data_IF_678971848531
#
_entry.id   IF_678971848531
#
_cell.length_a   1.000
_cell.length_b   1.000
_cell.length_c   1.000
_cell.angle_alpha   90.00
_cell.angle_beta   90.00
_cell.angle_gamma   90.00
#
_symmetry.space_group_name_H-M   'P 1'
#
loop_
_entity.id
_entity.type
_entity.pdbx_description
1 polymer ?
#
# COMPACT_ATOMS: atom_id res chain seq x y z
N UNK A 1 -22.60 0.12 -3.20
CA UNK A 1 -23.45 0.44 -2.20
C UNK A 1 -24.44 -0.61 -2.44
N UNK A 2 -24.64 -0.68 -3.39
CA UNK A 2 -25.82 -2.27 -3.21
C UNK A 2 -25.59 -3.28 -2.17
N UNK A 3 -24.83 -3.74 -2.19
CA UNK A 3 -24.60 -5.01 -1.17
C UNK A 3 -24.25 -4.40 0.29
N UNK A 4 -23.92 -3.23 0.63
CA UNK A 4 -23.84 -2.57 1.92
C UNK A 4 -25.03 -2.51 2.52
N UNK A 5 -26.09 -1.71 0.83
CA UNK A 5 -27.58 -1.59 1.57
C UNK A 5 -28.47 -2.75 2.26
N UNK A 6 -28.33 -3.71 1.13
CA UNK A 6 -28.73 -5.00 1.41
C UNK A 6 -28.56 -5.85 2.77
N UNK A 7 -26.87 -5.14 3.27
CA UNK A 7 -26.75 -6.01 4.05
C UNK A 7 -26.97 -4.78 5.75
N UNK A 8 -27.60 -4.05 5.56
CA UNK A 8 -27.61 -2.84 6.38
C UNK A 8 -26.24 -2.67 7.86
N UNK A 9 -25.41 -2.35 6.71
CA UNK A 9 -24.12 -2.09 7.35
C UNK A 9 -24.30 -0.50 7.94
N UNK A 10 -24.04 -0.47 8.82
CA UNK A 10 -23.48 0.76 10.10
C UNK A 10 -22.61 1.87 9.54
N UNK A 11 -21.78 1.54 8.83
CA UNK A 11 -20.61 2.33 8.55
C UNK A 11 -20.24 1.40 7.38
N UNK A 12 -19.52 2.68 6.36
CA UNK A 12 -18.64 1.87 4.79
C UNK A 12 -17.75 3.03 4.74
N UNK A 13 -16.36 2.39 4.88
CA UNK A 13 -15.03 2.67 4.57
C UNK A 13 -15.22 2.28 3.26
N UNK A 14 -14.98 3.70 2.36
CA UNK A 14 -14.85 3.43 0.83
C UNK A 14 -13.10 3.66 0.73
N UNK A 15 -12.76 2.75 -0.10
CA UNK A 15 -11.16 2.93 -0.71
C UNK A 15 -11.53 3.56 -2.83
N UNK A 16 -11.01 4.41 -2.79
CA UNK A 16 -10.99 5.33 -4.00
C UNK A 16 -10.43 4.37 -4.98
N UNK A 17 -10.65 3.35 -6.36
CA UNK A 17 -10.10 3.09 -7.08
C UNK A 17 -8.78 3.70 -7.54
N UNK A 18 -9.01 4.43 -8.31
CA UNK A 18 -8.09 5.67 -8.71
C UNK A 18 -8.40 7.29 -8.33
N UNK A 19 -7.04 8.41 -8.33
CA UNK A 19 -7.94 9.53 -8.48
C UNK A 19 -8.84 9.96 -7.14
N UNK A 20 -9.80 10.62 -7.71
CA UNK A 20 -10.60 10.62 -6.65
C UNK A 20 -12.27 11.26 -7.35
N UNK A 21 -12.08 12.52 -8.11
CA UNK A 21 -12.84 13.09 -8.30
C UNK A 21 -13.95 12.47 -9.09
N UNK A 22 -13.16 11.98 -10.20
CA UNK A 22 -14.23 11.26 -11.10
C UNK A 22 -14.06 9.63 -11.07
N UNK A 23 -13.69 8.92 -9.34
CA UNK A 23 -13.86 7.55 -9.39
C UNK A 23 -15.09 7.20 -8.42
N UNK A 24 -15.88 5.76 -9.45
CA UNK A 24 -17.10 5.38 -9.09
C UNK A 24 -17.92 5.15 -7.91
N UNK A 25 -17.03 5.45 -6.70
CA UNK A 25 -16.86 5.55 -5.75
C UNK A 25 -17.61 7.21 -5.21
N UNK A 26 -17.01 8.00 -5.83
CA UNK A 26 -17.69 9.36 -5.29
C UNK A 26 -18.86 10.22 -6.02
N UNK A 27 -19.85 8.92 -6.19
CA UNK A 27 -21.40 9.06 -6.55
C UNK A 27 -22.06 9.27 -5.56
N UNK A 28 -21.61 9.36 -3.87
CA UNK A 28 -21.86 9.84 -2.80
C UNK A 28 -21.53 11.18 -2.82
N UNK A 29 -22.70 11.67 -2.28
CA UNK A 29 -23.31 13.42 -2.46
C UNK A 29 -22.48 13.87 -0.77
N UNK A 30 -22.47 12.52 0.18
CA UNK A 30 -22.19 13.04 1.91
C UNK A 30 -21.52 11.72 2.19
N UNK A 31 -20.45 12.07 3.02
CA UNK A 31 -19.92 11.10 4.33
C UNK A 31 -19.89 11.76 5.33
N UNK A 32 -19.12 10.75 6.15
CA UNK A 32 -18.82 11.05 7.43
C UNK A 32 -17.51 12.14 7.69
N UNK A 33 -16.69 11.86 6.89
CA UNK A 33 -14.92 12.13 6.87
C UNK A 33 -14.59 12.03 5.29
N UNK A 34 -13.89 12.74 4.33
CA UNK A 34 -12.39 12.29 3.81
C UNK A 34 -11.72 11.99 3.81
N UNK A 35 -10.80 11.31 3.75
CA UNK A 35 -9.39 10.86 3.78
C UNK A 35 -8.23 11.28 2.93
N UNK A 36 -7.40 11.99 2.44
CA UNK A 36 -6.59 11.74 1.35
C UNK A 36 -5.12 11.53 2.39
N UNK A 37 -4.67 10.17 1.96
CA UNK A 37 -3.45 9.62 2.35
C UNK A 37 -2.04 10.58 1.77
N UNK A 38 -1.07 9.72 1.55
CA UNK A 38 -0.19 10.27 1.01
C UNK A 38 0.22 10.15 -0.45
N UNK A 39 0.26 11.47 -1.21
CA UNK A 39 0.31 11.25 -2.74
C UNK A 39 1.48 11.34 -3.28
N UNK A 40 2.05 10.65 -4.10
CA UNK A 40 3.14 10.37 -4.92
C UNK A 40 2.49 10.45 -6.32
N UNK A 41 3.66 10.39 -7.30
CA UNK A 41 3.68 9.90 -8.81
C UNK A 41 3.03 8.53 -8.73
N UNK A 42 2.19 8.28 -9.56
CA UNK A 42 1.22 7.51 -10.21
C UNK A 42 0.10 7.47 -11.31
N UNK A 43 0.07 6.55 -11.99
CA UNK A 43 -0.89 6.98 -13.13
C UNK A 43 -1.18 8.43 -13.78
N UNK A 44 0.04 8.79 -13.96
CA UNK A 44 0.35 10.07 -14.66
C UNK A 44 -0.31 10.46 -16.05
N UNK A 45 -0.24 9.36 -16.56
CA UNK A 45 -1.01 9.34 -17.63
C UNK A 45 -2.90 9.77 -17.85
N UNK A 46 -3.46 9.72 -16.29
CA UNK A 46 -4.73 9.80 -16.05
C UNK A 46 -4.45 10.95 -14.92
N UNK A 47 -3.93 11.48 -13.96
CA UNK A 47 -4.32 12.03 -13.05
C UNK A 47 -3.34 13.36 -12.94
N UNK A 48 -2.56 13.54 -13.76
CA UNK A 48 -1.74 14.89 -14.31
C UNK A 48 0.07 14.67 -14.00
N UNK A 49 0.98 15.47 -14.31
CA UNK A 49 2.22 15.20 -14.41
C UNK A 49 3.00 15.94 -13.16
N UNK A 50 2.16 16.43 -12.21
CA UNK A 50 2.50 17.27 -11.11
C UNK A 50 1.65 16.71 -9.96
N UNK A 51 2.54 16.66 -8.50
CA UNK A 51 1.85 16.32 -7.65
C UNK A 51 0.45 17.04 -7.60
N UNK A 52 0.90 18.60 -7.29
CA UNK A 52 -0.72 19.03 -7.56
C UNK A 52 -1.74 18.86 -7.96
N UNK A 53 -1.07 18.29 -9.63
CA UNK A 53 -2.28 18.18 -10.09
C UNK A 53 -3.25 16.45 -9.70
N UNK A 54 -2.16 15.71 -9.40
CA UNK A 54 -2.96 14.61 -8.49
C UNK A 54 -3.59 14.43 -7.29
N UNK A 55 -2.70 15.40 -6.80
CA UNK A 55 -3.76 16.21 -5.40
C UNK A 55 -5.16 16.57 -5.53
N UNK A 56 -5.42 17.82 -6.53
CA UNK A 56 -6.27 18.18 -7.02
C UNK A 56 -7.26 17.33 -7.41
N UNK A 57 -7.20 16.56 -8.14
CA UNK A 57 -7.81 14.89 -8.71
C UNK A 57 -8.63 14.45 -7.26
N UNK A 58 -7.44 14.04 -6.35
CA UNK A 58 -7.58 13.57 -5.01
C UNK A 58 -8.59 14.18 -4.16
N UNK A 59 -8.75 15.98 -4.06
CA UNK A 59 -9.25 16.42 -3.36
C UNK A 59 -10.78 16.63 -4.07
N UNK A 60 -11.33 16.09 -5.67
CA UNK A 60 -12.48 15.95 -5.53
C UNK A 60 -13.37 15.02 -4.49
N UNK A 61 -12.62 14.18 -3.82
CA UNK A 61 -13.63 13.23 -3.22
C UNK A 61 -13.93 14.12 -1.94
N UNK A 62 -14.01 14.99 -1.15
CA UNK A 62 -14.37 16.40 -0.26
C UNK A 62 -15.28 16.46 -0.61
N UNK A 63 -16.68 16.66 0.50
CA UNK A 63 -18.12 17.02 0.20
C UNK A 63 -18.09 18.30 1.54
N UNK A 64 -19.34 18.85 1.05
CA UNK A 64 -19.90 20.07 1.57
C UNK A 64 -20.12 19.58 3.04
N UNK A 65 -19.61 20.47 3.68
CA UNK A 65 -19.36 20.55 5.56
C UNK A 65 -19.10 19.20 5.96
N UNK A 66 -18.16 18.83 5.21
CA UNK A 66 -17.70 17.16 5.51
C UNK A 66 -16.14 16.83 5.96
N UNK A 67 -15.53 16.93 7.06
CA UNK A 67 -14.25 16.74 7.37
C UNK A 67 -13.49 15.94 6.38
N UNK A 68 -11.89 16.82 5.92
CA UNK A 68 -11.21 16.07 5.51
C UNK A 68 -9.94 16.30 5.93
N UNK A 69 -9.04 15.03 6.07
CA UNK A 69 -8.02 14.58 7.15
C UNK A 69 -6.75 14.39 5.58
N UNK A 70 -6.06 14.96 6.64
CA UNK A 70 -4.92 14.89 5.70
C UNK A 70 -3.73 14.81 6.19
N UNK A 71 -2.37 13.60 5.74
CA UNK A 71 -1.01 14.13 6.44
C UNK A 71 -0.40 15.16 5.95
N UNK A 72 -0.50 15.40 4.91
CA UNK A 72 -0.03 16.43 4.46
C UNK A 72 -0.70 17.79 3.72
N UNK A 73 -0.03 18.91 3.97
CA UNK A 73 -1.09 20.42 3.53
C UNK A 73 -0.83 20.64 2.56
N UNK A 74 -1.73 20.26 1.53
CA UNK A 74 -1.87 20.95 -0.19
C UNK A 74 -2.21 22.34 -0.02
N UNK A 75 -2.28 23.22 -0.91
CA UNK A 75 -2.65 24.51 -0.98
C UNK A 75 -4.18 24.14 -1.66
N UNK A 76 -4.46 23.40 -2.94
CA UNK A 76 -5.63 23.27 -3.43
C UNK A 76 -6.06 22.09 -2.58
N UNK A 77 -5.94 20.90 -1.14
CA UNK A 77 -6.77 21.18 -0.60
C UNK A 77 -7.31 21.71 0.40
N UNK A 78 -6.66 23.11 0.63
CA UNK A 78 -7.40 23.84 1.63
C UNK A 78 -8.57 25.01 0.74
N UNK A 79 -8.21 25.39 -0.52
CA UNK A 79 -9.02 26.01 -1.16
C UNK A 79 -9.95 24.79 -1.69
N UNK A 80 -10.03 23.56 -2.03
CA UNK A 80 -11.22 23.60 -1.72
C UNK A 80 -12.21 22.79 -0.48
N UNK A 81 -11.31 22.52 0.58
CA UNK A 81 -12.43 22.62 1.76
C UNK A 81 -12.48 24.23 2.31
N UNK A 82 -12.61 25.12 1.84
CA UNK A 82 -12.52 26.38 2.31
C UNK A 82 -13.91 26.77 1.29
N UNK A 83 -13.75 26.35 0.20
CA UNK A 83 -15.27 26.59 -0.70
C UNK A 83 -16.24 25.64 -0.61
N UNK A 84 -16.05 24.64 0.00
CA UNK A 84 -17.20 23.90 0.36
C UNK A 84 -17.61 23.96 2.39
N UNK A 85 -17.23 24.62 2.50
CA UNK A 85 -16.91 24.55 4.05
C UNK A 85 -17.10 24.15 4.80
N UNK A 86 -15.52 23.00 4.51
CA UNK A 86 -15.61 21.77 5.16
C UNK A 86 -14.75 21.89 6.22
N UNK A 87 -14.48 21.16 6.87
CA UNK A 87 -13.47 21.21 8.14
C UNK A 87 -11.97 21.02 7.80
N UNK A 88 -10.89 21.31 7.85
CA UNK A 88 -9.35 20.95 7.20
C UNK A 88 -8.66 20.26 8.64
N UNK A 89 -8.24 19.09 8.62
CA UNK A 89 -7.80 18.40 9.27
C UNK A 89 -6.22 18.20 8.91
N UNK A 90 -5.39 18.41 9.42
CA UNK A 90 -3.53 17.87 9.49
C UNK A 90 -3.49 17.59 10.16
N UNK A 91 -3.12 16.05 10.10
CA UNK A 91 -2.32 15.20 11.64
C UNK A 91 -0.75 15.23 10.98
N UNK A 92 -0.16 15.10 12.05
CA UNK A 92 1.43 14.75 12.76
C UNK A 92 1.67 12.79 12.53
N UNK A 93 2.36 12.33 12.46
CA UNK A 93 3.01 10.90 12.60
C UNK A 93 2.71 11.00 14.41
N UNK A 94 1.76 9.90 14.51
CA UNK A 94 1.56 9.19 16.13
C UNK A 94 1.78 8.02 16.39
N UNK A 95 3.23 8.22 17.36
CA UNK A 95 3.27 6.93 18.10
C UNK A 95 2.32 6.24 18.82
N UNK A 96 1.42 5.44 18.78
CA UNK A 96 0.57 4.72 19.83
C UNK A 96 1.36 3.99 20.61
N UNK A 97 0.69 4.07 21.73
CA UNK A 97 0.80 3.25 23.00
C UNK A 97 0.68 1.80 23.05
N UNK A 98 -0.45 1.87 21.63
CA UNK A 98 -0.92 -0.05 21.96
C UNK A 98 0.11 -0.41 20.59
N UNK A 99 0.50 -1.51 20.56
CA UNK A 99 1.12 -1.93 19.18
C UNK A 99 0.17 -2.12 17.79
N UNK A 100 0.47 -1.68 16.91
CA UNK A 100 -0.21 -1.96 15.94
C UNK A 100 0.07 -3.04 15.04
N UNK A 101 -1.08 -3.80 14.89
CA UNK A 101 -0.85 -5.37 14.31
C UNK A 101 0.21 -4.82 13.23
N UNK A 102 -0.05 -4.22 12.22
CA UNK A 102 0.13 -4.23 11.22
C UNK A 102 1.72 -3.31 10.65
N UNK A 103 2.43 -4.13 10.14
CA UNK A 103 4.06 -3.45 10.31
C UNK A 103 4.12 -2.82 8.41
N UNK A 104 5.11 -2.08 8.69
CA UNK A 104 5.30 -1.06 7.71
C UNK A 104 5.87 0.47 7.88
N UNK A 105 7.17 0.81 7.35
CA UNK A 105 7.19 2.39 7.81
C UNK A 105 6.10 3.58 7.44
N UNK A 106 5.39 2.83 7.20
CA UNK A 106 4.27 3.89 6.78
C UNK A 106 3.13 3.52 7.20
N UNK A 107 2.84 2.80 8.25
CA UNK A 107 1.26 2.41 8.62
C UNK A 107 1.62 3.56 9.84
N UNK A 108 2.72 4.37 10.47
CA UNK A 108 2.73 5.58 10.96
C UNK A 108 1.31 6.49 10.88
N UNK A 109 1.84 6.97 9.70
CA UNK A 109 0.87 7.88 8.88
C UNK A 109 -0.64 7.24 8.73
N UNK A 110 -0.50 6.09 8.37
CA UNK A 110 -1.87 5.57 8.00
C UNK A 110 -2.91 5.67 9.51
N UNK A 111 -2.03 4.86 10.35
CA UNK A 111 -2.60 4.99 11.63
C UNK A 111 -3.37 6.19 12.51
N UNK A 112 -2.40 7.88 11.92
CA UNK A 112 -2.63 8.76 12.39
C UNK A 112 -3.76 9.42 11.73
N UNK A 113 -3.90 8.83 10.48
CA UNK A 113 -5.23 9.36 9.66
C UNK A 113 -6.58 9.19 10.12
N UNK A 114 -6.30 7.64 10.18
CA UNK A 114 -7.32 6.63 10.64
C UNK A 114 -7.87 7.07 12.19
N UNK A 115 -7.13 7.26 13.07
CA UNK A 115 -7.17 7.83 14.90
C UNK A 115 -7.90 8.69 14.49
N UNK A 116 -7.46 9.97 13.93
CA UNK A 116 -8.30 11.27 13.62
C UNK A 116 -9.47 11.48 13.15
N UNK A 117 -9.88 10.66 11.96
CA UNK A 117 -10.99 10.05 11.25
C UNK A 117 -11.67 9.38 11.88
N UNK A 118 -11.17 8.31 13.58
CA UNK A 118 -12.41 7.86 14.18
C UNK A 118 -12.73 8.80 15.29
N UNK A 119 -11.79 10.14 15.82
CA UNK A 119 -11.89 11.03 16.50
C UNK A 119 -12.98 11.73 15.81
N UNK A 120 -12.83 12.70 14.82
CA UNK A 120 -14.34 13.02 14.44
C UNK A 120 -15.26 12.34 14.35
N UNK A 121 -15.26 11.16 13.90
CA UNK A 121 -16.69 10.88 13.33
C UNK A 121 -17.56 9.68 14.78
N UNK A 122 -16.49 9.90 15.49
CA UNK A 122 -16.85 8.88 16.72
C UNK A 122 -16.39 9.15 18.15
N UNK A 123 -16.43 10.66 18.42
CA UNK A 123 -16.05 11.01 19.74
C UNK A 123 -16.18 10.12 20.96
N UNK A 124 -17.36 9.68 21.51
CA UNK A 124 -17.16 8.86 21.78
C UNK A 124 -17.07 7.40 22.28
N UNK A 125 -16.33 6.73 20.82
CA UNK A 125 -15.55 5.57 20.95
C UNK A 125 -14.41 5.63 22.25
N UNK A 126 -14.59 3.67 23.07
CA UNK A 126 -14.22 3.53 24.06
C UNK A 126 -12.49 3.62 23.59
N UNK A 127 -11.50 4.24 24.39
CA UNK A 127 -10.01 3.79 23.83
C UNK A 127 -9.87 1.87 23.29
N UNK A 128 -10.27 1.66 24.48
CA UNK A 128 -10.02 0.04 24.55
C UNK A 128 -10.94 -0.80 23.16
N UNK A 129 -11.74 -0.30 22.95
CA UNK A 129 -12.15 -0.27 21.66
C UNK A 129 -11.19 -0.14 20.61
N UNK A 130 -10.54 1.03 20.29
CA UNK A 130 -9.45 1.75 19.63
C UNK A 130 -8.02 -0.02 19.43
N UNK A 131 -8.30 -0.47 21.07
CA UNK A 131 -6.74 -1.05 20.95
C UNK A 131 -6.94 -1.73 20.53
N UNK A 132 -8.06 -2.67 20.59
CA UNK A 132 -8.50 -3.71 20.20
C UNK A 132 -8.37 -3.87 18.55
N UNK A 133 -8.66 -3.25 18.36
CA UNK A 133 -8.82 -3.03 16.55
C UNK A 133 -7.63 -2.84 16.08
N UNK A 134 -6.53 -2.44 16.61
CA UNK A 134 -5.06 -1.96 16.38
C UNK A 134 -4.55 -3.35 16.34
N UNK A 135 -4.91 -3.74 17.17
CA UNK A 135 -3.76 -5.59 17.93
C UNK A 135 -3.95 -6.62 16.67
N UNK A 136 -5.60 -6.00 16.14
CA UNK A 136 -6.02 -7.26 15.10
C UNK A 136 -6.01 -7.26 14.16
N UNK A 137 -5.92 -5.87 13.65
CA UNK A 137 -6.11 -5.39 12.32
C UNK A 137 -5.14 -6.20 11.10
N UNK A 138 -5.98 -7.05 10.15
CA UNK A 138 -5.05 -7.28 8.99
C UNK A 138 -5.31 -6.81 7.50
N UNK A 139 -4.05 -6.40 6.92
CA UNK A 139 -4.33 -6.35 5.46
C UNK A 139 -3.89 -7.07 4.33
N UNK A 140 -3.72 -7.91 3.76
CA UNK A 140 -3.26 -8.79 2.86
C UNK A 140 -2.27 -8.36 2.38
N UNK A 141 -1.02 -8.74 1.89
CA UNK A 141 -0.35 -8.39 0.79
C UNK A 141 0.34 -6.69 1.26
N UNK A 142 0.64 -6.00 2.25
CA UNK A 142 0.41 -5.23 2.92
C UNK A 142 2.01 -5.50 4.32
N UNK A 143 3.00 -5.64 3.70
CA UNK A 143 4.08 -5.97 4.76
C UNK A 143 3.73 -7.19 5.56
N UNK A 144 2.78 -8.30 4.93
CA UNK A 144 2.34 -9.12 5.86
C UNK A 144 3.20 -10.65 5.74
N UNK A 145 3.33 -10.94 7.21
CA UNK A 145 4.12 -12.11 7.52
C UNK A 145 3.43 -13.28 7.81
N UNK A 146 4.00 -14.14 6.46
CA UNK A 146 3.64 -15.57 7.22
C UNK A 146 4.86 -16.38 7.70
N UNK A 147 4.60 -16.70 8.62
CA UNK A 147 5.43 -17.22 9.38
C UNK A 147 5.98 -18.60 9.21
N UNK A 148 5.07 -19.94 8.92
CA UNK A 148 5.88 -20.93 8.61
C UNK A 148 6.20 -21.10 7.51
N UNK A 149 6.45 -19.59 6.58
CA UNK A 149 7.52 -19.85 5.39
C UNK A 149 8.73 -18.83 5.48
N UNK A 150 8.77 -18.00 6.84
CA UNK A 150 9.37 -17.30 6.91
C UNK A 150 9.35 -15.71 6.03
N UNK A 151 8.46 -15.57 5.07
CA UNK A 151 8.07 -15.07 4.29
C UNK A 151 7.11 -13.78 4.44
N UNK A 152 7.67 -12.79 3.52
CA UNK A 152 7.28 -11.25 3.23
C UNK A 152 6.17 -11.15 2.30
N UNK A 153 4.72 -11.10 2.20
CA UNK A 153 4.34 -10.26 0.94
C UNK A 153 3.86 -9.07 0.82
N UNK A 154 4.58 -8.43 0.18
CA UNK A 154 3.73 -7.14 -0.19
C UNK A 154 3.60 -6.71 -1.60
N UNK A 155 2.30 -5.90 -1.85
CA UNK A 155 2.03 -5.44 -3.11
C UNK A 155 2.55 -3.96 -3.29
N UNK A 156 4.12 -4.03 -3.30
CA UNK A 156 4.72 -2.87 -3.41
C UNK A 156 5.14 -2.80 -5.26
N UNK A 157 4.55 -2.16 -5.96
CA UNK A 157 4.66 -2.06 -7.40
C UNK A 157 4.62 -1.23 -8.51
N UNK A 158 5.15 -0.30 -7.44
CA UNK A 158 5.83 1.12 -8.33
C UNK A 158 6.68 1.51 -7.32
N UNK A 159 8.15 2.55 -7.56
CA UNK A 159 8.95 3.10 -6.79
C UNK A 159 9.04 3.56 -5.56
N UNK A 160 7.59 3.83 -5.27
CA UNK A 160 7.77 4.30 -3.62
C UNK A 160 7.19 3.06 -2.93
N UNK A 161 6.30 2.24 -3.23
CA UNK A 161 5.87 1.37 -2.82
C UNK A 161 7.16 0.16 -2.71
N UNK A 162 7.84 0.28 -3.45
CA UNK A 162 9.73 -0.33 -3.48
C UNK A 162 10.47 0.37 -2.39
N UNK A 163 10.42 1.54 -2.18
CA UNK A 163 11.54 2.28 -1.42
C UNK A 163 10.93 1.84 0.21
N UNK A 164 9.35 2.00 0.39
CA UNK A 164 8.86 1.95 1.78
C UNK A 164 8.59 0.20 2.21
N UNK A 165 9.13 -0.62 1.03
CA UNK A 165 9.02 -2.02 1.41
C UNK A 165 10.46 -1.71 1.96
N UNK A 166 11.37 -1.64 1.03
CA UNK A 166 13.31 -1.63 1.51
C UNK A 166 13.26 -0.74 2.88
N UNK A 167 12.80 0.17 3.24
CA UNK A 167 12.70 0.98 4.65
C UNK A 167 12.10 0.22 5.63
N UNK A 168 10.82 -0.67 5.34
CA UNK A 168 10.33 -1.32 6.71
C UNK A 168 11.02 -2.54 6.35
N UNK A 169 11.63 -3.31 5.58
CA UNK A 169 12.89 -4.53 6.03
C UNK A 169 13.90 -4.30 6.64
N UNK A 170 14.41 -2.84 6.54
CA UNK A 170 15.51 -2.18 7.01
C UNK A 170 15.34 -2.29 8.77
N UNK A 171 14.13 -1.75 9.12
CA UNK A 171 13.82 -1.26 10.06
C UNK A 171 13.58 -2.43 10.77
N UNK A 172 12.79 -3.32 10.60
CA UNK A 172 11.96 -4.73 11.07
C UNK A 172 13.36 -6.06 11.23
N UNK A 173 13.44 -5.98 9.84
CA UNK A 173 14.39 -7.00 9.50
C UNK A 173 16.18 -6.27 9.24
N UNK A 174 16.70 -5.81 10.08
CA UNK A 174 18.16 -5.41 10.00
C UNK A 174 19.08 -6.74 9.48
N UNK A 175 20.35 -7.02 9.09
CA UNK A 175 21.08 -7.85 9.01
C UNK A 175 20.44 -9.17 8.56
N UNK A 176 19.89 -9.44 8.05
CA UNK A 176 19.28 -10.55 7.89
C UNK A 176 19.12 -10.78 6.18
N UNK A 177 19.92 -12.58 6.05
CA UNK A 177 20.04 -13.12 4.87
C UNK A 177 18.13 -13.00 3.91
N UNK A 178 18.17 -12.06 3.10
CA UNK A 178 17.03 -12.09 1.94
C UNK A 178 17.21 -12.73 0.45
N UNK A 179 16.15 -13.31 0.58
CA UNK A 179 15.80 -13.57 -0.91
C UNK A 179 14.19 -13.44 -1.42
N UNK A 180 14.46 -12.34 -2.49
CA UNK A 180 13.48 -11.85 -3.35
C UNK A 180 13.00 -12.61 -4.42
N UNK A 181 11.48 -12.75 -4.54
CA UNK A 181 11.14 -13.33 -5.60
C UNK A 181 10.22 -12.15 -6.35
N UNK A 182 10.54 -11.58 -7.35
CA UNK A 182 10.34 -10.31 -8.23
C UNK A 182 9.49 -10.22 -9.28
N UNK A 183 8.55 -9.45 -9.27
CA UNK A 183 8.51 -9.31 -10.72
C UNK A 183 7.10 -8.58 -10.97
N UNK A 184 7.28 -7.42 -12.00
CA UNK A 184 5.95 -5.93 -12.20
C UNK A 184 5.89 -6.51 -13.79
N UNK A 185 4.44 -5.15 -13.81
CA UNK A 185 4.17 -5.49 -14.76
C UNK A 185 5.31 -3.77 -15.82
N UNK A 186 5.14 -4.30 -17.24
CA UNK A 186 5.97 -3.48 -17.94
C UNK A 186 5.87 -2.10 -18.33
N UNK A 187 4.54 -1.51 -17.65
CA UNK A 187 4.37 -0.33 -17.51
C UNK A 187 4.88 0.49 -16.62
N UNK A 188 5.37 0.03 -15.75
CA UNK A 188 6.01 0.42 -14.19
C UNK A 188 7.06 0.74 -14.58
N UNK A 189 8.07 1.73 -13.66
CA UNK A 189 9.20 2.08 -13.71
C UNK A 189 9.87 1.15 -12.96
N UNK A 190 9.96 -0.07 -13.84
CA UNK A 190 11.02 -1.18 -13.25
C UNK A 190 12.44 -0.75 -12.66
N UNK A 191 12.86 -0.21 -13.78
CA UNK A 191 14.43 0.32 -13.56
C UNK A 191 14.72 0.48 -12.09
N UNK A 192 13.75 2.12 -11.34
CA UNK A 192 13.92 2.45 -10.23
C UNK A 192 13.73 1.73 -9.50
N UNK A 193 12.88 0.54 -9.57
CA UNK A 193 11.98 0.03 -8.42
C UNK A 193 13.48 -1.49 -8.50
N UNK A 194 13.76 -2.01 -9.42
CA UNK A 194 15.20 -2.74 -9.14
C UNK A 194 16.24 -2.47 -8.59
N UNK A 195 16.66 -0.84 -8.72
CA UNK A 195 17.73 -0.69 -8.34
C UNK A 195 17.79 -0.14 -6.89
N UNK A 196 16.64 0.28 -6.81
CA UNK A 196 16.26 0.76 -5.45
C UNK A 196 16.12 -0.15 -4.22
N UNK A 197 15.57 -1.90 -4.38
CA UNK A 197 15.08 -2.53 -3.82
C UNK A 197 16.46 -3.53 -3.44
N UNK A 198 16.93 -4.37 -4.05
CA UNK A 198 18.33 -5.07 -3.52
C UNK A 198 19.74 -4.53 -3.65
N UNK A 199 19.89 -4.86 -3.02
CA UNK A 199 21.54 -4.84 -2.03
C UNK A 199 22.45 -5.95 -2.24
N UNK A 200 23.50 -5.96 -2.02
CA UNK A 200 24.53 -6.76 -2.55
C UNK A 200 24.36 -8.41 -1.34
N UNK A 201 24.46 -9.11 -1.72
CA UNK A 201 24.31 -10.93 -0.96
C UNK A 201 22.93 -11.31 -0.98
N UNK A 202 22.02 -9.96 -1.30
CA UNK A 202 20.44 -10.92 -1.48
C UNK A 202 20.81 -11.58 -2.68
N UNK A 203 19.30 -12.93 -2.41
CA UNK A 203 19.44 -13.97 -3.33
C UNK A 203 17.69 -13.37 -4.16
N UNK A 204 18.19 -13.25 -5.39
CA UNK A 204 17.34 -12.80 -6.26
C UNK A 204 16.78 -13.64 -7.76
N UNK A 205 15.37 -13.68 -7.04
CA UNK A 205 14.61 -14.57 -8.40
C UNK A 205 13.59 -13.18 -8.93
N UNK A 206 14.20 -13.41 -10.27
CA UNK A 206 12.85 -12.68 -11.38
C UNK A 206 11.74 -13.82 -11.49
N UNK A 207 10.34 -13.14 -12.08
CA UNK A 207 9.39 -13.88 -12.04
C UNK A 207 8.88 -13.82 -13.22
N UNK A 208 8.61 -13.92 -14.00
CA UNK A 208 7.19 -13.89 -15.70
C UNK A 208 6.19 -14.29 -15.51
N UNK A 209 5.27 -13.76 -14.69
CA UNK A 209 4.27 -14.58 -14.57
C UNK A 209 3.02 -14.01 -15.56
N UNK A 210 1.97 -14.80 -15.45
CA UNK A 210 0.89 -15.04 -16.44
C UNK A 210 -0.29 -13.74 -16.59
N UNK A 211 0.79 -12.85 -17.16
CA UNK A 211 -0.22 -11.78 -17.78
C UNK A 211 0.18 -10.77 -18.98
N UNK A 212 -0.32 -10.72 -19.74
CA UNK A 212 0.21 -10.19 -21.33
C UNK A 212 1.14 -8.69 -21.51
N UNK A 213 0.87 -7.54 -19.74
CA UNK A 213 1.92 -6.60 -19.44
C UNK A 213 3.47 -7.50 -18.41
N UNK A 214 3.31 -8.62 -18.38
CA UNK A 214 4.39 -9.00 -17.09
C UNK A 214 5.83 -8.67 -17.90
N UNK A 215 6.75 -7.96 -17.56
CA UNK A 215 7.86 -7.36 -17.41
C UNK A 215 8.97 -8.75 -18.17
N UNK A 216 9.29 -8.86 -19.10
CA UNK A 216 10.60 -9.82 -19.66
C UNK A 216 11.39 -10.35 -18.06
N UNK A 217 11.50 -11.17 -18.05
CA UNK A 217 13.46 -11.74 -16.69
C UNK A 217 14.24 -11.05 -17.27
N UNK A 218 14.70 -11.08 -18.46
CA UNK A 218 15.82 -10.63 -19.19
C UNK A 218 15.56 -8.84 -19.28
N UNK A 219 14.83 -8.32 -18.91
CA UNK A 219 14.81 -6.75 -18.92
C UNK A 219 14.98 -6.48 -17.74
N UNK A 220 14.25 -7.34 -16.75
CA UNK A 220 14.82 -7.15 -15.22
C UNK A 220 15.92 -7.41 -15.15
N UNK A 221 16.65 -8.27 -15.60
CA UNK A 221 18.15 -8.66 -14.87
C UNK A 221 19.13 -7.66 -16.06
N UNK A 222 18.61 -7.19 -16.82
CA UNK A 222 19.90 -6.10 -17.45
C UNK A 222 19.96 -4.77 -16.76
N UNK A 223 18.60 -4.70 -15.78
CA UNK A 223 18.43 -3.43 -14.83
C UNK A 223 19.31 -3.32 -13.57
N UNK A 224 19.30 -4.82 -13.30
CA UNK A 224 19.49 -5.20 -11.84
C UNK A 224 21.22 -5.05 -11.67
N UNK A 225 21.89 -4.71 -10.70
CA UNK A 225 22.91 -4.14 -10.17
C UNK A 225 23.85 -5.61 -9.81
N UNK A 226 22.98 -6.82 -9.60
CA UNK A 226 23.44 -8.20 -8.90
C UNK A 226 23.19 -8.90 -9.31
N UNK A 227 23.88 -10.35 -9.23
CA UNK A 227 23.48 -11.54 -9.54
C UNK A 227 21.60 -11.84 -9.46
N UNK A 228 21.42 -12.35 -10.54
CA UNK A 228 19.86 -12.62 -10.50
C UNK A 228 19.83 -13.56 -10.76
N UNK A 229 18.16 -14.83 -10.33
CA UNK A 229 18.24 -16.23 -11.55
C UNK A 229 16.93 -15.88 -12.02
N UNK A 230 16.77 -16.85 -12.61
CA UNK A 230 14.68 -16.76 -13.26
C UNK A 230 14.60 -17.70 -12.41
N UNK A 231 13.37 -17.25 -11.86
CA UNK A 231 12.25 -18.17 -11.46
C UNK A 231 11.72 -19.36 -12.01
N UNK A 232 11.76 -20.28 -12.52
CA UNK A 232 11.25 -21.05 -13.40
C UNK A 232 10.29 -22.25 -12.94
N UNK A 233 9.08 -22.58 -13.79
CA UNK A 233 8.87 -23.82 -13.01
C UNK A 233 9.04 -24.73 -12.25
N UNK A 234 10.32 -24.89 -12.63
CA UNK A 234 10.89 -26.46 -12.04
C UNK A 234 12.10 -25.75 -11.40
N UNK A 235 12.43 -24.37 -10.90
CA UNK A 235 12.91 -24.09 -9.41
C UNK A 235 12.08 -24.25 -8.04
N UNK A 236 12.82 -25.25 -7.21
CA UNK A 236 12.09 -25.32 -5.96
C UNK A 236 13.04 -24.62 -4.76
N UNK A 237 11.92 -23.58 -4.12
CA UNK A 237 12.46 -22.77 -3.27
C UNK A 237 12.40 -23.53 -2.07
N UNK A 238 13.43 -23.43 -0.77
CA UNK A 238 13.49 -23.86 0.37
C UNK A 238 12.68 -22.92 1.40
N UNK A 239 12.22 -22.47 1.66
CA UNK A 239 11.79 -21.11 2.23
C UNK A 239 11.83 -21.12 4.18
N UNK A 240 12.55 -22.21 4.57
CA UNK A 240 12.79 -23.08 5.88
C UNK A 240 14.35 -22.56 5.91
N UNK A 241 15.14 -22.47 4.98
CA UNK A 241 16.63 -22.52 4.60
C UNK A 241 17.41 -21.45 5.14
N UNK A 242 16.71 -20.13 6.32
CA UNK A 242 17.52 -19.21 7.07
C UNK A 242 17.44 -17.97 6.21
N UNK A 243 16.58 -17.84 4.90
CA UNK A 243 16.69 -16.70 4.59
C UNK A 243 15.09 -15.94 4.89
N UNK A 244 15.31 -14.81 4.85
CA UNK A 244 14.33 -14.34 5.11
C UNK A 244 13.30 -14.09 3.64
N UNK A 245 12.62 -14.71 3.63
CA UNK A 245 12.19 -14.54 2.14
C UNK A 245 11.07 -13.49 1.71
N UNK A 246 11.17 -12.60 1.17
CA UNK A 246 9.99 -11.72 0.30
C UNK A 246 9.68 -11.74 -0.98
N UNK A 247 8.21 -11.40 -1.47
CA UNK A 247 7.13 -11.67 -2.37
C UNK A 247 6.97 -10.22 -2.97
N UNK A 248 7.07 -10.11 -4.24
CA UNK A 248 6.76 -8.26 -4.17
C UNK A 248 6.97 -7.83 -5.66
N UNK A 249 6.06 -6.52 -6.13
CA UNK A 249 6.01 -6.00 -7.46
C UNK A 249 5.20 -6.24 -7.89
N UNK A 250 4.08 -7.66 -7.87
CA UNK A 250 2.78 -7.43 -8.47
C UNK A 250 2.00 -8.22 -7.91
N UNK A 251 0.35 -7.54 -7.61
CA UNK A 251 -1.02 -8.15 -7.02
C UNK A 251 -0.78 -9.42 -7.83
N UNK A 252 -1.38 -9.30 -9.27
CA UNK A 252 -0.92 -10.61 -10.10
C UNK A 252 0.50 -11.65 -10.35
N UNK A 253 1.40 -11.31 -9.38
CA UNK A 253 2.40 -12.21 -9.17
C UNK A 253 2.21 -12.82 -8.05
N UNK A 254 1.71 -11.83 -7.21
CA UNK A 254 1.11 -12.76 -5.92
C UNK A 254 0.30 -13.75 -5.84
N UNK A 255 -0.57 -13.09 -6.59
CA UNK A 255 -1.75 -14.70 -6.62
C UNK A 255 -1.20 -15.89 -7.16
N UNK A 256 -0.55 -15.74 -7.90
CA UNK A 256 0.06 -16.90 -8.62
C UNK A 256 1.01 -17.29 -7.84
N UNK A 257 1.80 -17.17 -7.00
CA UNK A 257 2.74 -17.74 -6.00
C UNK A 257 2.17 -18.12 -5.26
N UNK A 258 1.71 -17.24 -4.84
CA UNK A 258 0.00 -18.06 -3.57
C UNK A 258 -0.26 -19.77 -3.95
N UNK A 259 -1.02 -19.82 -5.29
CA UNK A 259 -1.22 -20.60 -5.50
C UNK A 259 0.11 -21.98 -6.17
N UNK A 260 1.30 -21.10 -6.65
CA UNK A 260 2.43 -22.31 -6.62
C UNK A 260 2.64 -22.79 -5.79
N UNK A 261 2.99 -22.09 -3.95
CA UNK A 261 3.65 -22.34 -3.30
C UNK A 261 2.91 -22.65 -1.75
N UNK A 262 1.70 -23.00 -2.19
CA UNK A 262 0.39 -22.97 -1.07
C UNK A 262 0.50 -22.09 0.43
N UNK A 263 0.79 -21.10 -0.17
CA UNK A 263 0.75 -19.46 0.61
C UNK A 263 -0.79 -19.37 0.61
N UNK A 264 -1.42 -19.60 1.84
CA UNK A 264 -2.20 -18.74 2.40
C UNK A 264 -2.05 -17.30 2.79
N UNK A 265 -2.99 -16.38 2.18
CA UNK A 265 -3.14 -14.76 2.33
C UNK A 265 -4.10 -13.77 3.02
N UNK A 266 -4.75 -14.95 3.36
CA UNK A 266 -6.23 -14.61 4.07
C UNK A 266 -6.54 -15.32 5.29
#
# INVERSE_FOLDING_TARGET
>A
FKYFYDNDVDVVVLETGLGGRFDATNIIKRNLCSIITHVDFDHTERLGNTIDEIASEKAGIIKPNCPCIVFEGREGYRDVTDELGSLFLMVAPFAPTTELALKGSYQQENLSLALAAIEEVFPELPQSVIDEGLSRVKHPCRFQYIEDKNLIIDGAHNPNGINSLSQSLDMYYPNTNRRFIFGCLKNKDYTKMVQSLFMQGDEIYFYHFKHQNSCPVQELQKVCPFESKELTPNTQIDFNDGHLNIICGSFYMISELAQRFDINIF
#
